data_IF_657429191417
#
_entry.id   IF_657429191417
#
_cell.length_a   1.000
_cell.length_b   1.000
_cell.length_c   1.000
_cell.angle_alpha   90.00
_cell.angle_beta   90.00
_cell.angle_gamma   90.00
#
_symmetry.space_group_name_H-M   'P 1'
#
loop_
_entity.id
_entity.type
_entity.pdbx_description
1 polymer ?
#
# COMPACT_ATOMS: atom_id res chain seq x y z
N UNK A 1 31.27 -14.63 -24.13
CA UNK A 1 31.49 -14.28 -22.99
C UNK A 1 32.00 -12.85 -22.54
N UNK A 2 30.70 -12.09 -21.91
CA UNK A 2 30.77 -10.66 -21.75
C UNK A 2 31.67 -10.90 -20.51
N UNK A 3 32.83 -10.19 -20.65
CA UNK A 3 33.46 -9.41 -19.13
C UNK A 3 33.07 -8.31 -18.57
N UNK A 4 32.54 -9.25 -17.46
CA UNK A 4 31.77 -8.15 -16.25
C UNK A 4 33.12 -7.30 -15.71
N UNK A 5 33.33 -6.65 -16.02
CA UNK A 5 34.30 -6.03 -15.35
C UNK A 5 32.80 -5.05 -14.81
N UNK A 6 33.54 -5.47 -13.69
CA UNK A 6 32.64 -4.45 -11.97
C UNK A 6 33.08 -3.26 -12.74
N UNK A 7 32.34 -2.27 -12.96
CA UNK A 7 32.15 -0.83 -13.08
C UNK A 7 32.30 -0.13 -11.95
N UNK A 8 33.73 0.18 -11.66
CA UNK A 8 33.69 1.28 -10.46
C UNK A 8 33.24 2.58 -10.43
N UNK A 9 32.39 2.52 -10.36
CA UNK A 9 31.34 4.06 -9.93
C UNK A 9 31.76 5.31 -9.91
N UNK A 10 33.43 5.14 -10.28
CA UNK A 10 33.98 6.84 -10.24
C UNK A 10 34.45 6.63 -11.63
N UNK A 11 34.23 5.89 -12.60
CA UNK A 11 35.68 5.96 -13.74
C UNK A 11 34.60 5.89 -15.17
N UNK A 12 33.24 6.64 -14.87
CA UNK A 12 32.68 7.00 -15.74
C UNK A 12 31.57 8.40 -15.59
N UNK A 13 31.40 9.84 -16.35
CA UNK A 13 30.99 10.87 -16.36
C UNK A 13 29.68 10.76 -15.06
N UNK A 14 29.03 9.90 -16.11
CA UNK A 14 27.41 10.10 -15.66
C UNK A 14 27.08 8.87 -14.08
N UNK A 15 28.02 8.49 -14.13
CA UNK A 15 28.35 7.41 -12.34
C UNK A 15 29.00 8.47 -11.65
N UNK A 16 29.49 9.63 -11.61
CA UNK A 16 29.85 10.77 -11.29
C UNK A 16 29.12 11.97 -11.07
N UNK A 17 28.03 12.08 -11.59
CA UNK A 17 26.85 13.19 -11.69
C UNK A 17 26.03 12.64 -10.73
N UNK A 18 25.85 11.45 -10.82
CA UNK A 18 24.32 10.79 -10.35
C UNK A 18 25.23 10.91 -8.54
N UNK A 19 26.68 10.14 -8.30
CA UNK A 19 27.52 10.39 -6.89
C UNK A 19 27.24 12.02 -6.34
N UNK A 20 26.72 13.02 -6.85
CA UNK A 20 26.83 14.38 -6.78
C UNK A 20 25.32 14.98 -5.87
N UNK A 21 24.12 13.18 -6.62
CA UNK A 21 23.03 13.93 -6.57
C UNK A 21 22.50 14.09 -4.94
N UNK A 22 23.09 12.53 -4.47
CA UNK A 22 23.12 13.11 -2.86
C UNK A 22 23.67 14.01 -2.16
N UNK A 23 24.27 14.17 -2.37
CA UNK A 23 25.36 15.39 -1.73
C UNK A 23 26.78 15.08 -0.96
N UNK A 24 26.44 13.55 -1.28
CA UNK A 24 27.39 12.19 -0.71
C UNK A 24 28.92 12.18 -1.64
N UNK A 25 29.34 12.30 -1.98
CA UNK A 25 30.60 12.03 -2.98
C UNK A 25 31.24 10.91 -2.56
N UNK A 26 30.92 9.67 -2.23
CA UNK A 26 31.68 8.81 -1.38
C UNK A 26 31.70 7.69 -2.65
N UNK A 27 31.23 7.89 -3.65
CA UNK A 27 31.55 6.99 -4.49
C UNK A 27 30.55 5.71 -4.38
N UNK A 28 29.52 5.95 -4.17
CA UNK A 28 28.49 5.18 -4.16
C UNK A 28 27.12 5.78 -5.02
N UNK A 29 26.74 5.70 -5.91
CA UNK A 29 25.63 6.15 -6.86
C UNK A 29 24.49 6.69 -5.71
N UNK A 30 24.00 5.69 -4.82
CA UNK A 30 23.21 6.00 -3.63
C UNK A 30 23.21 5.24 -2.80
N UNK A 31 22.69 6.43 -1.16
CA UNK A 31 22.64 6.10 -0.18
C UNK A 31 21.91 4.53 0.32
N UNK A 32 21.79 3.46 0.08
CA UNK A 32 20.57 2.03 0.32
C UNK A 32 20.53 2.09 1.41
N UNK A 33 21.82 2.50 2.64
CA UNK A 33 21.72 1.79 3.87
C UNK A 33 20.48 1.70 4.51
N UNK A 34 19.57 2.42 4.21
CA UNK A 34 18.10 1.90 5.42
C UNK A 34 17.37 1.24 4.72
N UNK A 35 17.75 1.08 3.12
CA UNK A 35 16.69 0.05 2.25
C UNK A 35 16.88 -1.12 2.48
N UNK A 36 16.50 -1.71 3.82
CA UNK A 36 16.96 -3.12 3.83
C UNK A 36 15.33 -4.23 3.23
N UNK A 37 15.71 -4.39 1.95
CA UNK A 37 15.00 -5.29 0.50
C UNK A 37 14.57 -5.91 1.27
N UNK A 38 13.77 -7.26 1.43
CA UNK A 38 12.33 -8.34 1.26
C UNK A 38 13.08 -9.13 2.24
N UNK A 39 13.94 -9.35 2.95
CA UNK A 39 14.24 -11.12 3.70
C UNK A 39 13.51 -11.02 4.87
N UNK A 40 12.51 -10.21 5.32
CA UNK A 40 11.42 -10.80 6.40
C UNK A 40 10.39 -10.96 6.09
N UNK A 41 9.87 -9.74 4.70
CA UNK A 41 8.39 -10.32 4.15
C UNK A 41 8.34 -11.59 3.79
N UNK A 42 9.12 -12.19 2.64
CA UNK A 42 9.06 -13.32 2.09
C UNK A 42 8.80 -14.75 3.31
N UNK A 43 9.40 -14.34 4.52
CA UNK A 43 9.38 -15.20 5.51
C UNK A 43 7.82 -15.31 5.94
N UNK A 44 7.15 -14.14 6.26
CA UNK A 44 5.80 -13.87 6.56
C UNK A 44 5.11 -14.26 5.85
N UNK A 45 5.32 -14.20 4.44
CA UNK A 45 3.63 -14.47 3.46
C UNK A 45 3.73 -16.25 3.33
N UNK A 46 4.88 -16.63 3.37
CA UNK A 46 4.61 -18.44 3.52
C UNK A 46 3.91 -18.73 4.24
N UNK A 47 4.02 -18.29 5.67
CA UNK A 47 2.94 -18.96 6.73
C UNK A 47 1.67 -18.65 7.35
N UNK A 48 1.05 -17.61 5.68
CA UNK A 48 -0.51 -17.05 6.29
C UNK A 48 -0.60 -17.90 4.86
N UNK A 49 -0.53 -18.07 3.73
CA UNK A 49 -1.49 -18.57 2.65
C UNK A 49 -2.65 -19.43 2.53
N UNK A 50 -3.06 -20.06 3.84
CA UNK A 50 -4.11 -20.79 3.55
C UNK A 50 -5.43 -19.89 4.94
N UNK A 51 -4.80 -19.38 5.76
CA UNK A 51 -5.59 -18.26 6.09
C UNK A 51 -6.28 -17.45 5.29
N UNK A 52 -5.25 -16.89 5.18
CA UNK A 52 -5.14 -15.40 4.26
C UNK A 52 -6.14 -15.69 3.01
N UNK A 53 -7.05 -17.09 2.61
CA UNK A 53 -7.79 -17.02 1.64
C UNK A 53 -9.08 -16.39 2.15
N UNK A 54 -9.18 -17.16 3.37
CA UNK A 54 -10.41 -17.06 4.11
C UNK A 54 -10.65 -15.48 4.70
N UNK A 55 -9.67 -14.85 5.20
CA UNK A 55 -9.81 -13.52 5.86
C UNK A 55 -9.87 -12.47 3.89
N UNK A 56 -9.24 -13.14 2.85
CA UNK A 56 -9.64 -12.14 1.95
C UNK A 56 -11.31 -11.80 1.55
N UNK A 57 -11.84 -13.58 1.64
CA UNK A 57 -13.28 -13.46 1.08
C UNK A 57 -14.31 -12.77 2.18
N UNK A 58 -13.75 -12.74 3.35
CA UNK A 58 -14.48 -12.06 4.44
C UNK A 58 -14.26 -10.57 4.42
N UNK A 59 -13.59 -9.70 3.91
CA UNK A 59 -12.75 -8.72 3.44
C UNK A 59 -13.40 -8.28 2.73
N UNK A 60 -13.49 -8.90 1.52
CA UNK A 60 -14.11 -8.30 0.58
C UNK A 60 -15.59 -8.16 0.26
N UNK A 61 -16.55 -9.32 1.38
CA UNK A 61 -17.95 -9.41 1.70
C UNK A 61 -18.45 -7.68 2.96
N UNK A 62 -17.27 -7.84 3.87
CA UNK A 62 -17.19 -6.77 4.41
C UNK A 62 -17.11 -5.33 4.34
N UNK A 63 -16.26 -5.62 3.01
CA UNK A 63 -16.33 -4.21 2.63
C UNK A 63 -17.42 -3.61 1.29
N UNK A 64 -18.47 -4.72 0.90
CA UNK A 64 -18.84 -4.64 -0.12
C UNK A 64 -20.53 -3.60 0.22
N UNK A 65 -21.18 -2.81 -0.18
CA UNK A 65 -22.51 -2.27 -0.23
C UNK A 65 -23.61 -3.25 0.25
N UNK A 66 -23.40 -4.49 -0.70
CA UNK A 66 -24.05 -5.86 -0.13
C UNK A 66 -24.16 -6.65 0.84
N UNK A 67 -23.82 -5.86 1.96
CA UNK A 67 -23.65 -6.42 3.33
C UNK A 67 -24.63 -5.76 4.08
N UNK A 68 -24.03 -4.05 3.60
CA UNK A 68 -25.24 -3.23 4.56
C UNK A 68 -27.32 -3.47 4.08
N UNK A 69 -26.57 -3.89 2.94
CA UNK A 69 -28.35 -4.58 2.72
C UNK A 69 -28.55 -5.29 3.13
N UNK A 70 -27.85 -6.40 3.23
CA UNK A 70 -28.13 -7.85 4.03
C UNK A 70 -28.71 -7.43 5.41
N UNK A 71 -28.12 -6.42 6.03
CA UNK A 71 -27.86 -5.70 7.56
C UNK A 71 -28.94 -5.29 8.00
N UNK A 72 -29.29 -4.71 6.94
CA UNK A 72 -30.63 -3.68 7.05
C UNK A 72 -32.11 -4.56 7.24
N UNK A 73 -32.08 -5.40 5.79
CA UNK A 73 -32.84 -6.57 5.88
C UNK A 73 -33.23 -7.36 7.12
N UNK A 74 -32.24 -7.64 7.69
CA UNK A 74 -31.77 -8.74 8.53
C UNK A 74 -32.39 -7.98 10.17
N UNK A 75 -31.82 -6.91 10.33
CA UNK A 75 -32.73 -6.11 11.49
C UNK A 75 -33.83 -5.80 11.01
N UNK A 76 -34.39 -5.29 10.21
CA UNK A 76 -35.43 -4.69 9.92
C UNK A 76 -36.43 -5.81 10.41
N UNK A 77 -36.17 -7.04 9.91
CA UNK A 77 -37.13 -8.61 9.72
C UNK A 77 -36.93 -8.62 11.40
N UNK A 78 -35.77 -8.54 11.78
CA UNK A 78 -35.90 -9.08 13.72
C UNK A 78 -37.05 -7.90 13.98
N UNK A 79 -36.55 -6.83 14.08
CA UNK A 79 -37.66 -6.18 14.89
C UNK A 79 -39.30 -6.24 14.07
N UNK A 80 -39.72 -6.27 12.97
CA UNK A 80 -41.06 -6.61 12.68
C UNK A 80 -41.35 -7.76 13.05
N UNK A 81 -40.91 -9.02 13.26
CA UNK A 81 -41.39 -9.79 13.99
C UNK A 81 -41.67 -9.96 15.71
N UNK A 82 -40.43 -8.90 16.38
CA UNK A 82 -40.70 -8.77 17.71
C UNK A 82 -41.69 -7.59 18.07
N UNK A 83 -41.75 -7.15 17.23
CA UNK A 83 -43.06 -5.72 17.41
C UNK A 83 -44.37 -6.33 16.68
N UNK A 84 -44.19 -7.82 16.81
CA UNK A 84 -45.80 -8.11 16.28
C UNK A 84 -46.17 -7.47 14.96
N UNK A 85 -45.33 -6.97 14.16
CA UNK A 85 -46.09 -6.89 12.50
C UNK A 85 -46.39 -8.12 11.28
N UNK A 86 -45.48 -9.38 11.98
CA UNK A 86 -45.27 -10.43 10.76
C UNK A 86 -46.00 -11.78 11.60
N UNK A 87 -46.55 -11.61 13.11
CA UNK A 87 -47.20 -12.67 13.70
C UNK A 87 -47.17 -12.09 15.08
N UNK A 88 -48.66 -12.74 15.50
CA UNK A 88 -48.92 -12.04 17.01
C UNK A 88 -48.53 -13.26 18.53
N UNK A 89 -48.22 -14.23 17.69
CA UNK A 89 -47.21 -15.24 18.59
C UNK A 89 -46.16 -15.66 19.65
N UNK A 90 -45.28 -14.83 18.44
CA UNK A 90 -43.43 -14.81 19.08
C UNK A 90 -42.93 -14.15 19.23
N UNK A 91 -42.95 -13.35 20.40
CA UNK A 91 -42.15 -12.06 21.07
C UNK A 91 -40.92 -12.64 21.85
N UNK A 92 -40.15 -13.21 21.09
CA UNK A 92 -38.66 -13.54 21.31
C UNK A 92 -37.58 -12.71 22.20
N UNK A 93 -37.60 -11.06 21.43
CA UNK A 93 -36.73 -10.21 22.38
C UNK A 93 -37.47 -9.05 22.30
N UNK A 94 -38.67 -8.95 23.43
CA UNK A 94 -38.97 -7.94 23.85
C UNK A 94 -38.09 -6.14 24.30
N UNK A 95 -38.58 -4.96 23.76
CA UNK A 95 -37.94 -3.84 23.89
C UNK A 95 -37.44 -3.96 25.25
N UNK A 96 -36.53 -3.70 25.82
CA UNK A 96 -34.94 -2.70 24.43
C UNK A 96 -34.25 -3.64 23.57
N UNK A 97 -34.57 -5.01 23.25
CA UNK A 97 -33.91 -6.11 22.37
C UNK A 97 -32.81 -6.28 22.92
N UNK A 98 -32.78 -6.78 24.27
CA UNK A 98 -31.26 -7.37 24.65
C UNK A 98 -30.52 -8.58 23.88
N UNK A 99 -31.11 -9.81 22.76
CA UNK A 99 -30.49 -10.62 22.39
C UNK A 99 -29.63 -9.63 20.83
N UNK A 100 -30.63 -8.94 20.18
CA UNK A 100 -30.16 -8.74 18.90
C UNK A 100 -28.97 -7.63 19.04
N UNK A 101 -28.97 -7.01 20.60
CA UNK A 101 -27.65 -5.99 20.80
C UNK A 101 -26.70 -6.97 21.02
N UNK A 102 -26.61 -8.32 21.96
CA UNK A 102 -25.57 -9.16 22.22
C UNK A 102 -24.90 -9.59 20.64
N UNK A 103 -25.83 -10.01 19.74
CA UNK A 103 -25.44 -10.55 18.93
C UNK A 103 -24.86 -9.50 17.97
N UNK A 104 -25.05 -8.23 17.97
CA UNK A 104 -24.70 -7.28 17.09
C UNK A 104 -23.55 -6.98 17.24
N UNK A 105 -23.41 -6.58 18.83
CA UNK A 105 -22.23 -6.35 19.43
C UNK A 105 -20.86 -7.14 19.36
N UNK A 106 -21.05 -8.71 19.49
CA UNK A 106 -20.21 -9.57 19.02
C UNK A 106 -19.87 -10.10 17.36
N UNK A 107 -20.49 -9.13 16.80
CA UNK A 107 -20.67 -9.28 15.59
C UNK A 107 -19.38 -8.03 15.06
N UNK A 108 -19.93 -6.96 15.43
CA UNK A 108 -19.17 -5.69 15.21
C UNK A 108 -17.56 -6.07 15.52
N UNK A 109 -17.43 -6.77 17.16
CA UNK A 109 -15.82 -7.19 16.98
C UNK A 109 -15.40 -7.80 16.07
N UNK A 110 -15.97 -9.21 15.26
CA UNK A 110 -15.62 -10.07 14.76
C UNK A 110 -15.03 -8.90 13.11
N UNK A 111 -16.29 -7.80 12.93
CA UNK A 111 -15.89 -7.56 12.09
C UNK A 111 -14.58 -6.02 11.80
N UNK A 112 -14.57 -5.86 12.89
CA UNK A 112 -13.63 -4.74 13.63
C UNK A 112 -12.03 -5.09 13.22
N UNK A 113 -12.01 -6.29 14.10
CA UNK A 113 -10.80 -7.03 13.67
C UNK A 113 -10.40 -7.99 12.60
N UNK A 114 -11.70 -8.05 11.57
CA UNK A 114 -11.45 -8.49 9.64
C UNK A 114 -10.69 -7.29 9.49
N UNK A 115 -11.36 -6.05 9.45
CA UNK A 115 -11.09 -4.94 8.91
C UNK A 115 -9.30 -4.77 9.39
N UNK A 116 -9.20 -4.67 10.44
CA UNK A 116 -7.62 -4.56 10.95
C UNK A 116 -6.52 -5.19 10.26
N UNK A 117 -7.06 -6.88 10.19
CA UNK A 117 -6.86 -7.16 9.57
C UNK A 117 -6.15 -6.75 8.00
N UNK A 118 -7.41 -6.78 7.23
CA UNK A 118 -7.35 -6.32 5.81
C UNK A 118 -6.82 -4.95 6.05
N UNK A 119 -6.68 -3.96 6.80
CA UNK A 119 -5.69 -2.71 6.69
C UNK A 119 -4.13 -2.84 6.96
N UNK A 120 -4.35 -4.04 7.87
CA UNK A 120 -2.55 -4.56 7.87
C UNK A 120 -1.76 -5.14 6.66
N UNK A 121 -2.93 -5.77 5.92
CA UNK A 121 -2.31 -6.26 4.68
C UNK A 121 -2.15 -5.27 3.49
N UNK A 122 -3.17 -4.32 3.09
CA UNK A 122 -3.15 -3.17 2.51
C UNK A 122 -1.85 -2.45 2.87
N UNK A 123 -1.52 -1.95 4.06
CA UNK A 123 -0.23 -1.46 4.23
C UNK A 123 0.81 -2.22 3.79
N UNK A 124 1.04 -3.71 4.17
CA UNK A 124 2.19 -4.30 3.51
C UNK A 124 2.44 -4.19 1.94
N UNK A 125 1.01 -4.28 1.05
CA UNK A 125 1.27 -4.55 0.12
C UNK A 125 1.49 -3.13 -0.71
N UNK A 126 1.07 -1.99 0.24
CA UNK A 126 1.43 -0.49 -0.52
C UNK A 126 3.40 -0.34 -0.03
N UNK A 127 3.55 -0.85 0.71
CA UNK A 127 5.15 -0.46 1.06
C UNK A 127 5.63 -1.28 0.16
N UNK A 128 5.80 -2.81 -0.11
CA UNK A 128 6.15 -3.57 -1.20
C UNK A 128 5.77 -2.42 -2.15
N UNK A 129 5.26 -1.95 -2.72
CA UNK A 129 4.94 -1.52 -3.79
C UNK A 129 5.61 0.30 -3.91
N UNK A 130 5.59 0.47 -2.65
CA UNK A 130 6.56 1.74 -2.59
C UNK A 130 8.17 1.54 -3.30
N UNK A 131 8.26 0.02 -2.50
CA UNK A 131 9.47 -0.28 -2.81
C UNK A 131 9.96 -0.76 -4.46
N UNK A 132 8.98 -1.48 -4.43
CA UNK A 132 9.06 -1.56 -6.17
C UNK A 132 9.16 -0.50 -7.41
N UNK A 133 8.41 0.59 -6.85
CA UNK A 133 7.97 2.01 -8.03
C UNK A 133 9.69 3.09 -7.22
N UNK A 134 10.38 2.57 -6.43
CA UNK A 134 12.32 2.99 -5.92
C UNK A 134 12.92 2.84 -6.68
N UNK A 135 12.71 1.23 -6.77
CA UNK A 135 13.79 0.76 -7.48
C UNK A 135 13.35 1.25 -8.73
N UNK A 136 12.07 0.89 -9.83
CA UNK A 136 11.70 1.11 -10.82
C UNK A 136 12.40 2.82 -11.42
N UNK A 137 11.93 3.94 -10.12
CA UNK A 137 12.59 4.80 -10.29
C UNK A 137 14.01 5.31 -10.06
N UNK A 138 14.98 4.16 -9.60
CA UNK A 138 16.12 4.30 -9.59
C UNK A 138 16.75 4.16 -10.93
N UNK A 139 16.13 2.62 -11.64
CA UNK A 139 16.84 2.53 -12.66
C UNK A 139 16.43 3.53 -13.65
N UNK A 140 15.09 4.26 -13.85
CA UNK A 140 15.17 5.62 -14.96
C UNK A 140 15.97 6.42 -14.67
N UNK A 141 16.15 6.75 -13.80
CA UNK A 141 17.12 7.69 -13.34
C UNK A 141 18.74 7.21 -13.64
N UNK A 142 19.14 5.97 -13.66
CA UNK A 142 20.39 5.72 -13.90
C UNK A 142 20.35 6.10 -15.58
N UNK A 143 19.39 5.03 -16.44
CA UNK A 143 19.09 5.40 -17.59
C UNK A 143 19.07 6.54 -18.35
N UNK A 144 18.58 7.17 -17.62
CA UNK A 144 18.31 8.81 -18.54
C UNK A 144 19.56 9.26 -18.18
N UNK A 145 20.27 9.52 -17.24
CA UNK A 145 21.32 10.44 -16.89
C UNK A 145 22.93 9.70 -18.06
N UNK A 146 22.44 8.61 -18.13
CA UNK A 146 23.72 8.07 -19.23
C UNK A 146 23.13 7.81 -20.30
N UNK A 147 22.09 8.03 -20.98
CA UNK A 147 21.65 8.58 -22.20
C UNK A 147 22.08 10.18 -22.06
N UNK A 148 21.70 10.96 -21.56
CA UNK A 148 21.82 12.34 -21.62
C UNK A 148 23.60 12.27 -21.49
N UNK A 149 24.30 11.59 -20.98
CA UNK A 149 25.56 12.13 -21.22
C UNK A 149 26.38 11.69 -22.67
N UNK A 150 25.40 10.22 -22.87
CA UNK A 150 26.18 9.81 -24.41
C UNK A 150 25.68 10.73 -25.38
N UNK A 151 24.20 11.37 -25.21
CA UNK A 151 24.34 12.28 -26.23
C UNK A 151 25.46 13.70 -26.06
N UNK A 152 25.54 14.21 -24.86
CA UNK A 152 26.50 15.71 -24.55
C UNK A 152 25.40 16.49 -24.52
N UNK A 153 24.51 16.16 -23.40
CA UNK A 153 23.76 17.02 -22.69
C UNK A 153 24.27 17.87 -21.57
N UNK A 154 23.98 18.88 -21.64
CA UNK A 154 24.54 19.65 -20.75
C UNK A 154 23.61 19.70 -19.31
N UNK A 155 23.91 18.75 -18.49
CA UNK A 155 22.80 18.38 -17.15
C UNK A 155 22.66 19.01 -15.92
N UNK A 156 23.61 20.18 -16.07
CA UNK A 156 23.49 21.05 -14.54
C UNK A 156 22.29 22.20 -15.17
N UNK A 157 22.11 22.28 -16.68
CA UNK A 157 21.35 23.25 -16.98
C UNK A 157 20.24 22.68 -16.81
N UNK A 158 19.91 21.47 -17.36
CA UNK A 158 18.56 20.35 -17.39
C UNK A 158 18.26 20.52 -15.58
N UNK A 159 19.30 20.60 -14.52
CA UNK A 159 18.72 20.68 -13.52
C UNK A 159 17.80 21.78 -12.21
N UNK A 160 18.56 22.61 -12.99
CA UNK A 160 18.47 24.32 -13.18
C UNK A 160 16.73 24.51 -13.42
N UNK A 161 16.65 23.99 -14.79
CA UNK A 161 15.37 24.37 -15.72
C UNK A 161 14.29 23.52 -14.67
N UNK A 162 14.37 22.18 -13.98
CA UNK A 162 13.71 21.69 -13.69
C UNK A 162 13.47 22.50 -12.43
N UNK A 163 14.77 22.61 -11.34
CA UNK A 163 14.29 23.65 -10.16
C UNK A 163 13.52 24.73 -10.12
N UNK A 164 13.74 25.49 -11.36
CA UNK A 164 13.03 26.71 -11.62
C UNK A 164 10.90 25.95 -11.45
N UNK A 165 10.95 25.42 -12.43
CA UNK A 165 9.69 24.97 -12.74
C UNK A 165 9.11 24.38 -11.63
N UNK A 166 9.79 23.54 -10.92
CA UNK A 166 9.10 23.05 -9.80
C UNK A 166 9.09 24.35 -8.73
N UNK A 167 9.68 25.21 -8.54
CA UNK A 167 9.18 26.37 -7.65
C UNK A 167 8.58 26.79 -8.25
N UNK A 168 8.31 27.07 -9.22
CA UNK A 168 7.02 28.53 -9.90
C UNK A 168 6.03 27.51 -9.59
N UNK A 169 5.79 25.77 -10.06
CA UNK A 169 4.51 25.56 -9.54
C UNK A 169 4.11 25.38 -8.17
N UNK A 170 5.06 25.35 -7.00
CA UNK A 170 4.90 25.58 -5.99
C UNK A 170 3.96 26.53 -5.50
N UNK A 171 4.76 28.21 -6.02
CA UNK A 171 4.32 29.43 -5.82
C UNK A 171 2.93 29.70 -5.87
N UNK A 172 2.62 28.71 -7.55
CA UNK A 172 1.15 29.02 -8.49
C UNK A 172 0.03 28.14 -7.48
N UNK A 173 -0.03 27.28 -6.23
CA UNK A 173 -1.25 26.88 -5.96
C UNK A 173 -1.38 26.89 -4.47
#
# INVERSE_FOLDING_TARGET
MTDTHVHETGSCPACQLIDGIDGLQDGKMFKLGHWRVADEHVRFERMRAVQDRTADRITGFAGSLRFVYIHLVWFGLWIAVNVGLIGASLRFDRFPFGLLTMVVSLEAIFLATFVMVSQNRQALRSEIRAQVDFESNLQSLIWSVHIGQKLGLDINHIEELCRDVVSESRETR
#
